data_IF_365280289627
#
_entry.id   IF_365280289627
#
_cell.length_a   1.000
_cell.length_b   1.000
_cell.length_c   1.000
_cell.angle_alpha   90.00
_cell.angle_beta   90.00
_cell.angle_gamma   90.00
#
_symmetry.space_group_name_H-M   'P 1'
#
loop_
_entity.id
_entity.type
_entity.pdbx_description
1 polymer ?
#
# COMPACT_ATOMS: atom_id res chain seq x y z
N UNK A 1 -22.75 27.27 39.29
CA UNK A 1 -21.55 26.70 39.05
C UNK A 1 -22.02 25.67 37.81
N UNK A 2 -21.75 26.10 36.66
CA UNK A 2 -20.71 26.61 35.49
C UNK A 2 -19.87 26.40 35.04
N UNK A 3 -20.09 25.59 34.14
CA UNK A 3 -18.66 24.49 33.06
C UNK A 3 -19.76 24.96 32.21
N UNK A 4 -19.90 25.26 30.91
CA UNK A 4 -20.14 24.74 29.34
C UNK A 4 -19.06 24.55 28.86
N UNK A 5 -18.65 24.17 28.76
CA UNK A 5 -17.83 23.05 28.18
C UNK A 5 -17.95 23.47 26.05
N UNK A 6 -17.45 24.31 25.78
CA UNK A 6 -17.43 25.27 24.65
C UNK A 6 -16.97 24.54 23.66
N UNK A 7 -17.65 22.96 23.12
CA UNK A 7 -16.75 22.15 21.63
C UNK A 7 -17.31 22.53 20.30
N UNK A 8 -16.64 23.85 19.81
CA UNK A 8 -17.07 24.26 18.24
C UNK A 8 -16.42 23.28 17.61
N UNK A 9 -17.73 22.78 17.33
CA UNK A 9 -18.10 21.03 16.53
C UNK A 9 -18.52 22.16 14.90
N UNK A 10 -17.16 22.52 13.93
CA UNK A 10 -16.82 22.54 12.31
C UNK A 10 -18.25 21.86 12.19
N UNK A 11 -19.24 22.64 11.59
CA UNK A 11 -20.13 22.53 10.62
C UNK A 11 -20.03 22.15 9.56
N UNK A 12 -20.44 20.47 9.40
CA UNK A 12 -20.35 19.87 8.10
C UNK A 12 -21.57 19.76 7.15
N UNK A 13 -20.66 20.54 5.98
CA UNK A 13 -21.99 21.16 4.71
C UNK A 13 -22.21 20.01 3.94
N UNK A 14 -21.29 19.69 2.98
CA UNK A 14 -21.21 18.45 2.38
C UNK A 14 -21.74 17.44 2.72
N UNK A 15 -22.64 16.97 1.96
CA UNK A 15 -24.16 15.69 1.88
C UNK A 15 -23.22 14.51 0.96
N UNK A 16 -22.64 13.06 1.57
CA UNK A 16 -22.06 12.13 0.30
C UNK A 16 -23.78 11.27 0.04
N UNK A 17 -24.38 11.07 -1.14
CA UNK A 17 -24.99 10.29 -1.34
C UNK A 17 -24.92 9.09 -1.94
N UNK A 18 -25.13 7.80 -1.52
CA UNK A 18 -24.50 6.63 -1.82
C UNK A 18 -25.47 5.78 -2.19
N UNK A 19 -25.46 4.98 -3.23
CA UNK A 19 -26.77 4.35 -3.78
C UNK A 19 -26.05 2.34 -3.09
N UNK A 20 -26.65 1.38 -1.89
CA UNK A 20 -26.19 0.25 -1.80
C UNK A 20 -27.52 -0.66 -2.36
N UNK A 21 -27.06 -1.70 -2.56
CA UNK A 21 -27.90 -3.03 -2.66
C UNK A 21 -28.16 -3.04 -1.57
N UNK A 22 -29.37 -3.85 -1.50
CA UNK A 22 -29.94 -4.72 0.00
C UNK A 22 -28.87 -5.23 0.55
N UNK A 23 -28.12 -6.35 0.15
CA UNK A 23 -27.44 -6.77 0.97
C UNK A 23 -26.17 -5.94 1.68
N UNK A 24 -25.42 -4.85 0.31
CA UNK A 24 -24.48 -4.33 1.42
C UNK A 24 -24.39 -2.98 2.56
N UNK A 25 -26.14 -3.00 2.04
CA UNK A 25 -26.82 -1.87 3.27
C UNK A 25 -27.02 -2.80 4.80
N UNK A 26 -27.23 -3.58 4.56
CA UNK A 26 -27.51 -4.63 5.87
C UNK A 26 -26.30 -4.59 6.25
N UNK A 27 -25.63 -5.32 5.62
CA UNK A 27 -23.43 -5.52 6.08
C UNK A 27 -23.36 -4.04 6.63
N UNK A 28 -23.75 -2.57 6.56
CA UNK A 28 -23.27 -1.41 6.92
C UNK A 28 -24.30 -1.78 8.12
N UNK A 29 -25.30 -1.86 8.30
CA UNK A 29 -26.09 -1.98 9.20
C UNK A 29 -25.76 -3.19 10.42
N UNK A 30 -25.90 -4.14 10.05
CA UNK A 30 -24.99 -5.19 11.22
C UNK A 30 -23.66 -4.41 11.46
N UNK A 31 -22.98 -4.17 10.83
CA UNK A 31 -21.22 -3.62 10.90
C UNK A 31 -21.58 -2.40 12.35
N UNK A 32 -22.53 -1.13 12.08
CA UNK A 32 -22.66 -0.35 12.84
C UNK A 32 -23.38 -0.34 14.01
N UNK A 33 -24.22 -1.56 14.28
CA UNK A 33 -25.02 -1.67 15.56
C UNK A 33 -23.90 -2.70 16.56
N UNK A 34 -22.99 -3.65 15.96
CA UNK A 34 -22.21 -4.33 16.70
C UNK A 34 -20.91 -3.52 17.24
N UNK A 35 -20.83 -2.15 16.15
CA UNK A 35 -19.65 -0.98 16.70
C UNK A 35 -20.34 -0.12 18.10
N UNK A 36 -22.02 -0.25 17.75
CA UNK A 36 -22.59 0.67 18.87
C UNK A 36 -22.61 2.08 18.56
N UNK A 37 -22.49 2.30 17.67
CA UNK A 37 -22.57 3.60 16.57
C UNK A 37 -23.81 3.67 15.19
N UNK A 38 -23.59 4.86 15.20
CA UNK A 38 -24.91 5.55 13.86
C UNK A 38 -24.12 4.36 12.49
N UNK A 39 -24.43 4.32 11.40
CA UNK A 39 -24.13 4.55 10.11
C UNK A 39 -23.32 5.46 9.83
N UNK A 40 -23.23 6.33 10.01
CA UNK A 40 -23.08 7.62 9.56
C UNK A 40 -21.57 7.62 10.09
N UNK A 41 -21.71 7.69 11.47
CA UNK A 41 -20.26 7.93 12.20
C UNK A 41 -19.44 6.67 11.59
N UNK A 42 -19.89 5.44 12.12
CA UNK A 42 -19.15 4.01 11.30
C UNK A 42 -18.32 4.76 10.19
N UNK A 43 -19.18 4.93 8.83
CA UNK A 43 -18.30 5.84 7.91
C UNK A 43 -17.33 6.46 7.83
N UNK A 44 -17.65 7.18 9.01
CA UNK A 44 -16.51 8.56 9.37
C UNK A 44 -15.67 7.96 9.96
N UNK A 45 -15.68 7.19 10.89
CA UNK A 45 -14.55 7.03 11.30
C UNK A 45 -13.40 5.73 10.44
N UNK A 46 -14.30 5.15 9.67
CA UNK A 46 -13.06 4.24 8.45
C UNK A 46 -12.77 5.65 7.55
N UNK A 47 -13.36 6.36 7.04
CA UNK A 47 -13.00 7.73 6.23
C UNK A 47 -11.25 7.89 6.48
N UNK A 48 -10.45 8.31 7.37
CA UNK A 48 -9.27 8.02 7.83
C UNK A 48 -8.71 7.04 7.84
N UNK A 49 -9.14 5.56 7.71
CA UNK A 49 -8.02 4.40 8.39
C UNK A 49 -8.64 3.48 6.99
N UNK A 50 -9.22 3.87 5.47
CA UNK A 50 -8.94 3.26 4.42
C UNK A 50 -7.89 3.24 3.81
N UNK A 51 -6.58 2.74 3.89
CA UNK A 51 -5.55 2.64 2.70
C UNK A 51 -5.98 2.38 1.57
N UNK A 52 -6.28 3.59 0.74
CA UNK A 52 -6.49 3.43 -0.89
C UNK A 52 -5.39 2.77 -1.01
N UNK A 53 -5.41 1.28 -2.04
CA UNK A 53 -4.64 0.95 -2.25
C UNK A 53 -4.53 1.02 -3.91
N UNK A 54 -3.76 2.16 -4.11
CA UNK A 54 -2.67 2.46 -4.70
C UNK A 54 -2.29 1.67 -6.31
N UNK A 55 -3.45 0.94 -7.01
CA UNK A 55 -3.25 -0.10 -7.94
C UNK A 55 -2.26 0.40 -9.24
N UNK A 56 -1.95 1.75 -9.24
CA UNK A 56 -1.00 1.93 -10.24
C UNK A 56 0.31 2.04 -10.18
N UNK A 57 0.64 2.27 -8.47
CA UNK A 57 1.68 3.14 -7.96
C UNK A 57 2.32 1.61 -7.46
N UNK A 58 1.65 0.73 -7.31
CA UNK A 58 1.38 -1.00 -6.99
C UNK A 58 2.18 -1.52 -8.04
N UNK A 59 1.30 -1.23 -9.40
CA UNK A 59 2.12 -1.94 -10.72
C UNK A 59 3.39 -1.35 -11.04
N UNK A 60 3.61 -0.14 -11.21
CA UNK A 60 4.62 0.47 -11.86
C UNK A 60 5.89 -0.20 -10.43
N UNK A 61 6.18 -0.31 -9.46
CA UNK A 61 6.62 -1.10 -8.70
C UNK A 61 7.33 -2.41 -8.79
N UNK A 62 6.27 -3.14 -9.42
CA UNK A 62 6.21 -4.58 -9.89
C UNK A 62 7.00 -4.63 -11.17
N UNK A 63 6.30 -3.83 -12.65
CA UNK A 63 7.20 -3.53 -13.53
C UNK A 63 8.57 -3.35 -13.24
N UNK A 64 9.05 -2.36 -12.30
CA UNK A 64 10.41 -1.67 -12.00
C UNK A 64 11.17 -3.25 -11.69
N UNK A 65 10.48 -3.95 -10.75
CA UNK A 65 11.39 -5.24 -10.01
C UNK A 65 11.63 -5.98 -11.11
N UNK A 66 10.77 -6.33 -11.75
CA UNK A 66 10.44 -7.36 -13.38
C UNK A 66 11.92 -7.10 -14.14
N UNK A 67 11.46 -5.61 -14.38
CA UNK A 67 13.88 -5.34 -15.42
C UNK A 67 14.49 -5.64 -14.50
N UNK A 68 14.34 -5.09 -12.73
CA UNK A 68 16.02 -5.78 -12.11
C UNK A 68 16.25 -7.44 -12.60
N UNK A 69 14.98 -7.97 -12.39
CA UNK A 69 15.07 -8.82 -12.38
C UNK A 69 15.59 -9.92 -13.71
N UNK A 70 15.05 -9.25 -14.83
CA UNK A 70 15.34 -9.59 -16.01
C UNK A 70 16.95 -9.39 -16.33
N UNK A 71 17.79 -8.25 -15.85
CA UNK A 71 18.63 -7.42 -16.12
C UNK A 71 20.05 -8.22 -15.18
N UNK A 72 19.31 -8.95 -13.80
CA UNK A 72 20.04 -10.55 -13.04
C UNK A 72 20.54 -11.47 -13.86
N UNK A 73 19.16 -11.97 -14.47
CA UNK A 73 18.45 -13.10 -15.34
C UNK A 73 20.30 -13.00 -16.58
N UNK A 74 20.28 -11.69 -17.11
CA UNK A 74 21.38 -11.79 -18.21
C UNK A 74 22.64 -11.76 -17.74
N UNK A 75 22.71 -10.98 -16.90
CA UNK A 75 24.06 -11.06 -16.00
C UNK A 75 24.47 -12.66 -15.74
N UNK A 76 23.72 -12.77 -14.68
CA UNK A 76 23.82 -14.86 -14.13
C UNK A 76 24.11 -15.73 -15.48
N UNK A 77 23.08 -15.16 -16.49
CA UNK A 77 23.76 -16.28 -17.99
C UNK A 77 24.88 -15.59 -18.28
N UNK A 78 25.12 -14.36 -18.44
CA UNK A 78 26.57 -13.95 -19.28
C UNK A 78 27.84 -14.65 -18.55
N UNK A 79 27.90 -14.87 -17.31
CA UNK A 79 28.88 -15.27 -16.50
C UNK A 79 29.15 -17.06 -16.43
N UNK A 80 27.44 -17.33 -16.41
CA UNK A 80 27.45 -18.94 -16.96
C UNK A 80 28.46 -19.51 -17.94
N UNK A 81 28.05 -18.32 -19.37
CA UNK A 81 28.65 -18.83 -20.39
C UNK A 81 29.90 -18.50 -20.24
N UNK A 82 30.61 -17.24 -19.83
CA UNK A 82 31.77 -16.94 -20.08
C UNK A 82 33.21 -17.03 -18.99
N UNK A 83 32.99 -18.68 -18.36
CA UNK A 83 33.77 -19.25 -17.17
C UNK A 83 35.16 -18.83 -17.00
N UNK A 84 35.48 -18.45 -18.21
CA UNK A 84 37.08 -18.10 -18.67
C UNK A 84 37.69 -16.42 -18.49
N UNK A 85 36.81 -16.12 -18.89
CA UNK A 85 36.82 -14.41 -18.58
C UNK A 85 36.69 -13.17 -18.05
N UNK A 86 35.41 -13.86 -16.87
CA UNK A 86 35.10 -12.81 -15.94
C UNK A 86 35.34 -13.69 -14.59
N UNK A 87 35.98 -13.15 -13.58
CA UNK A 87 35.88 -14.13 -12.08
C UNK A 87 34.28 -13.64 -11.39
N UNK A 88 33.83 -14.84 -11.30
CA UNK A 88 32.50 -14.74 -11.19
C UNK A 88 32.36 -14.32 -10.22
N UNK A 89 33.43 -14.40 -9.31
CA UNK A 89 33.41 -14.01 -7.63
C UNK A 89 33.04 -12.24 -7.43
N UNK A 90 33.91 -11.34 -8.66
CA UNK A 90 33.91 -10.30 -9.01
C UNK A 90 32.37 -9.73 -9.60
N UNK A 91 31.61 -10.38 -10.37
CA UNK A 91 30.59 -10.10 -10.59
C UNK A 91 29.51 -10.16 -9.22
N UNK A 92 29.04 -11.46 -8.79
CA UNK A 92 28.91 -12.09 -7.51
C UNK A 92 28.49 -10.80 -6.62
N UNK A 93 30.09 -10.16 -6.26
CA UNK A 93 30.46 -9.08 -5.15
C UNK A 93 29.46 -7.85 -5.63
N UNK A 94 29.45 -7.52 -7.14
CA UNK A 94 29.12 -6.40 -7.08
C UNK A 94 27.30 -6.53 -7.39
N UNK A 95 26.75 -7.62 -7.68
CA UNK A 95 25.33 -7.80 -7.56
C UNK A 95 25.05 -7.88 -6.26
N UNK A 96 25.85 -8.78 -4.85
CA UNK A 96 25.55 -8.47 -3.37
C UNK A 96 25.24 -6.91 -3.05
N UNK A 97 26.28 -5.94 -3.53
CA UNK A 97 26.21 -4.69 -3.37
C UNK A 97 25.04 -3.82 -3.81
N UNK A 98 24.36 -4.01 -5.17
CA UNK A 98 23.15 -4.19 -5.75
C UNK A 98 22.07 -4.49 -4.54
N UNK A 99 22.02 -5.63 -4.31
CA UNK A 99 20.96 -6.25 -3.60
C UNK A 99 20.95 -5.41 -2.71
N UNK A 100 21.99 -5.46 -1.66
CA UNK A 100 22.41 -4.10 -0.52
C UNK A 100 21.88 -3.14 -0.41
N UNK A 101 21.90 -2.24 -1.32
CA UNK A 101 21.54 -0.74 -1.88
C UNK A 101 19.77 -1.03 -1.85
N UNK A 102 19.05 -1.71 -2.50
CA UNK A 102 17.84 -2.16 -2.74
C UNK A 102 17.28 -2.48 -1.51
N UNK A 103 17.87 -2.95 -0.92
CA UNK A 103 17.17 -3.55 0.97
C UNK A 103 17.23 -1.89 1.45
N UNK A 104 18.02 -0.97 1.73
CA UNK A 104 18.14 -0.18 2.20
C UNK A 104 16.99 0.91 1.68
N UNK A 105 16.73 0.96 0.46
CA UNK A 105 15.62 1.84 -0.20
C UNK A 105 13.93 1.79 0.10
N UNK A 106 14.06 0.15 0.81
CA UNK A 106 12.54 -0.27 0.87
C UNK A 106 12.16 -0.41 2.42
N UNK A 107 13.20 0.26 3.29
CA UNK A 107 13.38 0.64 4.80
C UNK A 107 12.48 2.47 4.72
#
# INVERSE_FOLDING_TARGET
MGLRCGFTMKKRENMLRVRFSEAEFEMLRVLSEKAGCSMSELVRDHLGKIRVRNKQADRERTMMLNRINANLNMIARWVNTHKSSASAVEVVSHLMVIERHIGELNT
#
